data_IF_749265773810
#
_entry.id   IF_749265773810
#
_cell.length_a   1.000
_cell.length_b   1.000
_cell.length_c   1.000
_cell.angle_alpha   90.00
_cell.angle_beta   90.00
_cell.angle_gamma   90.00
#
_symmetry.space_group_name_H-M   'P 1'
#
loop_
_entity.id
_entity.type
_entity.pdbx_description
1 polymer ?
#
# COMPACT_ATOMS: atom_id res chain seq x y z
N UNK A 1 27.22 61.97 -3.35
CA UNK A 1 27.41 60.29 -2.87
C UNK A 1 26.47 59.87 -3.24
N UNK A 2 26.21 58.95 -3.93
CA UNK A 2 25.04 57.96 -4.31
C UNK A 2 24.82 56.50 -3.22
N UNK A 3 23.56 56.93 -2.85
CA UNK A 3 22.89 55.15 -2.61
C UNK A 3 21.79 54.89 -2.63
N UNK A 4 21.51 53.75 -2.95
CA UNK A 4 21.19 52.93 -3.83
C UNK A 4 19.21 52.77 -2.82
N UNK A 5 18.66 53.27 -4.03
CA UNK A 5 17.31 52.81 -3.50
C UNK A 5 16.56 51.39 -4.02
N UNK A 6 16.52 50.30 -3.61
CA UNK A 6 16.45 49.07 -3.92
C UNK A 6 15.23 48.43 -3.72
N UNK A 7 13.81 48.17 -4.32
CA UNK A 7 12.97 48.16 -4.08
C UNK A 7 11.95 46.91 -4.83
N UNK A 8 11.79 46.19 -3.93
CA UNK A 8 10.37 45.09 -4.36
C UNK A 8 11.20 44.00 -5.23
N UNK A 9 11.32 43.17 -4.30
CA UNK A 9 11.52 41.59 -4.15
C UNK A 9 10.29 41.03 -4.23
N UNK A 10 9.21 40.56 -5.79
CA UNK A 10 8.05 40.10 -5.67
C UNK A 10 8.94 38.22 -6.05
N UNK A 11 7.92 37.97 -4.54
CA UNK A 11 8.23 36.38 -4.02
C UNK A 11 7.49 35.43 -5.17
N UNK A 12 8.36 34.69 -5.88
CA UNK A 12 7.27 34.15 -6.88
C UNK A 12 6.78 33.09 -6.19
N UNK A 13 5.26 32.70 -6.13
CA UNK A 13 4.81 31.25 -6.27
C UNK A 13 5.55 30.13 -7.31
N UNK A 14 5.68 29.42 -6.65
CA UNK A 14 6.42 27.95 -7.89
C UNK A 14 4.87 27.27 -7.76
N UNK A 15 4.53 27.72 -9.14
CA UNK A 15 4.13 26.58 -9.33
C UNK A 15 4.43 25.57 -10.19
N UNK A 16 3.60 24.02 -9.45
CA UNK A 16 4.28 23.18 -9.71
C UNK A 16 3.66 22.90 -10.71
N UNK A 17 4.48 22.31 -12.12
CA UNK A 17 4.01 21.65 -13.11
C UNK A 17 3.62 20.02 -12.71
N UNK A 18 3.04 19.16 -13.46
CA UNK A 18 2.42 18.31 -13.18
C UNK A 18 3.57 16.66 -12.91
N UNK A 19 3.53 16.06 -12.83
CA UNK A 19 4.57 14.77 -12.50
C UNK A 19 3.85 14.10 -13.64
N UNK A 20 5.10 13.66 -14.33
CA UNK A 20 5.50 12.69 -15.00
C UNK A 20 4.84 11.23 -14.94
N UNK A 21 3.45 11.03 -15.52
CA UNK A 21 3.46 9.52 -16.10
C UNK A 21 4.16 8.61 -16.93
N UNK A 22 5.60 8.12 -15.96
CA UNK A 22 5.86 6.82 -16.83
C UNK A 22 6.51 5.65 -15.68
N UNK A 23 6.02 4.98 -15.85
CA UNK A 23 6.37 3.51 -17.11
C UNK A 23 5.65 2.30 -16.82
N UNK A 24 5.09 2.39 -18.25
CA UNK A 24 4.40 0.79 -18.47
C UNK A 24 5.01 -0.25 -18.28
N UNK A 25 5.19 -1.10 -17.55
CA UNK A 25 5.66 -2.61 -17.89
C UNK A 25 4.82 -2.88 -18.50
N UNK A 26 5.10 -3.94 -19.81
CA UNK A 26 5.00 -4.80 -20.40
C UNK A 26 4.32 -5.87 -20.28
N UNK A 27 3.04 -6.31 -20.65
CA UNK A 27 2.78 -8.11 -20.55
C UNK A 27 3.18 -8.23 -21.09
N UNK A 28 3.90 -9.74 -20.87
CA UNK A 28 4.31 -10.96 -22.12
C UNK A 28 3.28 -11.94 -21.80
N UNK A 29 2.55 -12.36 -22.58
CA UNK A 29 1.55 -13.57 -22.43
C UNK A 29 2.47 -14.98 -22.47
N UNK A 30 2.48 -15.70 -21.68
CA UNK A 30 2.68 -17.47 -21.96
C UNK A 30 2.56 -18.19 -22.82
N UNK A 31 2.55 -18.13 -24.65
CA UNK A 31 2.39 -19.01 -25.55
C UNK A 31 3.52 -20.80 -25.04
N UNK A 32 2.44 -21.41 -24.67
CA UNK A 32 3.25 -22.53 -25.63
C UNK A 32 2.10 -23.93 -25.23
N UNK A 33 1.34 -24.21 -26.42
CA UNK A 33 0.42 -25.21 -26.86
C UNK A 33 1.70 -26.42 -27.69
N UNK A 34 2.13 -27.38 -26.54
CA UNK A 34 2.39 -28.63 -27.18
C UNK A 34 1.57 -29.23 -27.83
N UNK A 35 1.26 -29.49 -28.79
CA UNK A 35 0.67 -30.63 -29.13
C UNK A 35 1.52 -31.75 -29.79
N UNK A 36 1.52 -33.14 -28.98
CA UNK A 36 2.00 -33.92 -29.55
C UNK A 36 0.95 -35.43 -29.76
N UNK A 37 1.42 -35.97 -30.57
CA UNK A 37 0.82 -36.62 -31.85
C UNK A 37 0.71 -38.09 -31.99
N UNK A 38 0.20 -38.66 -32.82
CA UNK A 38 -0.33 -40.21 -33.04
C UNK A 38 -0.97 -40.90 -32.24
N UNK A 39 -1.85 -42.10 -32.38
CA UNK A 39 -1.86 -42.39 -33.53
C UNK A 39 -2.98 -43.45 -34.35
N UNK A 40 -2.44 -43.63 -35.35
CA UNK A 40 -3.87 -44.43 -36.27
C UNK A 40 -3.48 -45.51 -36.10
N UNK A 41 -5.21 -46.76 -36.54
CA UNK A 41 -4.56 -47.89 -36.73
C UNK A 41 -5.86 -48.30 -37.28
N UNK A 42 -5.89 -48.68 -38.01
CA UNK A 42 -7.02 -49.59 -38.84
C UNK A 42 -6.86 -51.11 -38.72
N UNK A 43 -7.63 -51.54 -39.06
CA UNK A 43 -7.97 -53.40 -39.56
C UNK A 43 -9.71 -53.97 -39.39
N UNK A 44 -9.73 -54.32 -40.30
CA UNK A 44 -10.89 -55.58 -40.47
C UNK A 44 -10.47 -56.97 -40.49
N UNK A 45 -11.03 -57.87 -40.13
CA UNK A 45 -12.00 -58.24 -40.85
C UNK A 45 -13.03 -58.95 -39.81
N UNK A 46 -14.07 -59.52 -40.36
CA UNK A 46 -15.29 -60.45 -39.89
C UNK A 46 -15.28 -61.50 -40.74
N UNK A 47 -15.27 -63.15 -40.28
CA UNK A 47 -15.10 -64.37 -40.97
C UNK A 47 -16.95 -64.95 -40.34
N UNK A 48 -17.68 -65.07 -41.54
CA UNK A 48 -18.57 -66.36 -41.22
C UNK A 48 -18.19 -67.56 -40.72
N UNK A 49 -18.99 -68.35 -39.59
CA UNK A 49 -19.13 -69.71 -40.56
C UNK A 49 -20.50 -70.23 -39.12
N UNK A 50 -21.11 -71.37 -39.76
CA UNK A 50 -22.34 -72.21 -39.78
C UNK A 50 -23.04 -72.73 -38.29
N UNK A 51 -23.96 -72.92 -37.98
CA UNK A 51 -24.47 -73.91 -37.32
C UNK A 51 -24.21 -75.34 -37.82
N UNK A 52 -24.06 -76.67 -36.78
CA UNK A 52 -25.13 -76.66 -36.11
C UNK A 52 -24.64 -77.93 -35.40
N UNK A 53 -25.34 -78.09 -33.93
CA UNK A 53 -25.54 -79.56 -33.47
C UNK A 53 -25.73 -79.74 -32.14
N UNK A 54 -26.66 -79.91 -31.68
CA UNK A 54 -27.62 -80.46 -30.55
C UNK A 54 -27.18 -81.43 -29.50
N UNK A 55 -27.82 -81.28 -28.30
CA UNK A 55 -28.76 -82.24 -27.32
C UNK A 55 -27.12 -82.21 -26.53
N UNK A 56 -27.01 -81.86 -25.04
CA UNK A 56 -27.27 -82.28 -23.37
C UNK A 56 -28.23 -81.24 -22.64
N UNK A 57 -28.91 -81.83 -22.13
CA UNK A 57 -28.98 -81.16 -21.00
C UNK A 57 -28.23 -80.63 -19.60
N UNK A 58 -27.11 -80.31 -20.05
CA UNK A 58 -25.96 -79.82 -19.22
C UNK A 58 -25.73 -78.23 -19.98
N UNK A 59 -26.44 -77.75 -21.25
CA UNK A 59 -25.66 -76.70 -22.10
C UNK A 59 -26.39 -75.61 -20.99
N UNK A 60 -27.51 -75.58 -20.47
CA UNK A 60 -28.60 -74.99 -20.21
C UNK A 60 -27.49 -74.01 -19.12
N UNK A 61 -26.65 -74.34 -18.31
CA UNK A 61 -25.88 -74.32 -17.07
C UNK A 61 -24.71 -73.77 -17.75
N UNK A 62 -24.26 -74.00 -18.23
CA UNK A 62 -23.05 -73.62 -19.21
C UNK A 62 -22.91 -72.29 -19.74
N UNK A 63 -24.07 -72.30 -20.70
CA UNK A 63 -24.36 -70.95 -21.28
C UNK A 63 -24.78 -70.08 -20.20
N UNK A 64 -25.74 -70.10 -19.14
CA UNK A 64 -25.57 -69.25 -18.31
C UNK A 64 -24.43 -68.47 -17.71
N UNK A 65 -23.69 -69.77 -17.12
CA UNK A 65 -21.95 -69.17 -16.89
C UNK A 65 -21.32 -68.52 -18.16
N UNK A 66 -21.13 -68.80 -19.21
CA UNK A 66 -20.90 -68.01 -19.92
C UNK A 66 -21.13 -66.62 -20.64
N UNK A 67 -22.73 -66.58 -20.26
CA UNK A 67 -23.50 -65.42 -20.40
C UNK A 67 -22.82 -64.64 -19.10
N UNK A 68 -22.80 -65.11 -18.14
CA UNK A 68 -22.19 -63.94 -16.92
C UNK A 68 -20.80 -64.01 -16.73
N UNK A 69 -19.89 -64.60 -17.49
CA UNK A 69 -18.64 -64.09 -17.86
C UNK A 69 -18.87 -62.92 -18.35
N UNK A 70 -19.25 -63.45 -19.94
CA UNK A 70 -19.72 -61.98 -20.34
C UNK A 70 -19.80 -60.53 -20.13
N UNK A 71 -20.98 -60.64 -19.23
CA UNK A 71 -21.13 -59.64 -18.46
C UNK A 71 -19.97 -59.39 -17.67
N UNK A 72 -19.50 -59.88 -16.48
CA UNK A 72 -18.45 -59.65 -15.31
C UNK A 72 -16.64 -58.96 -16.42
N UNK A 73 -17.15 -59.65 -17.56
CA UNK A 73 -16.04 -59.03 -18.34
C UNK A 73 -16.28 -57.27 -18.88
N UNK A 74 -17.33 -57.55 -19.09
CA UNK A 74 -17.81 -56.52 -20.03
C UNK A 74 -18.01 -55.29 -18.55
N UNK A 75 -18.19 -55.35 -17.73
CA UNK A 75 -18.26 -54.55 -16.45
C UNK A 75 -17.03 -53.93 -15.75
N UNK A 76 -15.71 -55.25 -15.61
CA UNK A 76 -14.83 -55.31 -15.54
C UNK A 76 -14.16 -53.99 -16.58
N UNK A 77 -14.33 -54.33 -17.77
CA UNK A 77 -13.76 -52.87 -18.76
C UNK A 77 -14.26 -51.95 -18.68
N UNK A 78 -15.79 -51.56 -18.30
CA UNK A 78 -16.47 -50.00 -17.76
C UNK A 78 -16.07 -50.19 -16.41
N UNK A 79 -15.78 -50.82 -15.61
CA UNK A 79 -14.98 -50.12 -14.21
C UNK A 79 -13.65 -49.67 -14.58
N UNK A 80 -12.96 -50.20 -15.67
CA UNK A 80 -11.08 -49.81 -15.97
C UNK A 80 -11.53 -48.41 -16.50
N UNK A 81 -12.32 -48.33 -17.79
CA UNK A 81 -12.16 -46.88 -18.57
C UNK A 81 -12.66 -45.85 -17.68
N UNK A 82 -14.04 -46.30 -16.65
CA UNK A 82 -14.27 -45.00 -15.67
C UNK A 82 -13.27 -44.73 -14.70
N UNK A 83 -12.46 -45.88 -14.29
CA UNK A 83 -11.12 -45.47 -13.20
C UNK A 83 -10.27 -44.94 -14.15
N UNK A 84 -10.13 -44.90 -15.40
CA UNK A 84 -9.13 -44.05 -16.18
C UNK A 84 -9.72 -42.57 -16.38
N UNK A 85 -10.56 -42.51 -17.08
CA UNK A 85 -11.51 -41.52 -17.19
C UNK A 85 -11.20 -40.43 -15.76
N UNK A 86 -11.85 -40.54 -14.54
CA UNK A 86 -11.91 -39.98 -13.64
C UNK A 86 -10.51 -39.94 -13.19
N UNK A 87 -8.91 -40.53 -13.58
CA UNK A 87 -8.28 -40.12 -13.02
C UNK A 87 -7.25 -39.46 -13.94
N UNK A 88 -8.10 -38.94 -15.49
CA UNK A 88 -7.51 -38.09 -16.00
C UNK A 88 -8.31 -36.78 -15.89
N UNK A 89 -9.56 -36.81 -15.39
CA UNK A 89 -10.53 -35.47 -14.84
C UNK A 89 -9.43 -35.34 -13.91
N UNK A 90 -9.57 -36.06 -12.92
CA UNK A 90 -8.69 -35.07 -11.41
C UNK A 90 -7.14 -34.88 -12.09
N UNK A 91 -6.73 -35.56 -12.89
CA UNK A 91 -5.17 -34.40 -13.33
C UNK A 91 -5.50 -33.37 -13.87
N UNK A 92 -6.53 -32.92 -14.88
CA UNK A 92 -6.78 -31.62 -15.73
C UNK A 92 -7.49 -30.77 -14.58
N UNK A 93 -7.83 -31.36 -13.39
CA UNK A 93 -8.65 -30.18 -12.19
C UNK A 93 -7.43 -30.22 -11.26
N UNK A 94 -6.53 -30.55 -11.19
CA UNK A 94 -5.53 -30.19 -10.34
C UNK A 94 -4.94 -29.47 -11.29
N UNK A 95 -4.30 -29.18 -12.66
CA UNK A 95 -3.82 -28.31 -13.58
C UNK A 95 -4.06 -27.02 -13.18
N UNK A 96 -5.93 -27.29 -13.37
CA UNK A 96 -6.54 -25.72 -13.02
C UNK A 96 -6.28 -25.29 -11.87
N UNK A 97 -6.42 -26.17 -11.11
CA UNK A 97 -6.34 -25.65 -9.31
C UNK A 97 -4.83 -24.60 -9.51
N UNK A 98 -3.85 -25.36 -9.67
CA UNK A 98 -2.48 -24.88 -9.89
C UNK A 98 -2.84 -23.35 -10.55
N UNK A 99 -3.19 -23.35 -11.73
CA UNK A 99 -3.41 -22.05 -12.56
C UNK A 99 -4.29 -20.94 -11.57
N UNK A 100 -5.82 -21.40 -11.31
CA UNK A 100 -6.07 -20.55 -10.35
C UNK A 100 -5.37 -20.04 -8.94
N UNK A 101 -4.63 -21.08 -8.52
CA UNK A 101 -4.07 -20.56 -7.12
C UNK A 101 -2.88 -19.44 -7.94
N UNK A 102 -2.37 -19.94 -8.84
CA UNK A 102 -1.00 -18.89 -9.46
C UNK A 102 -1.69 -17.40 -9.77
N UNK A 103 -2.96 -17.41 -10.56
CA UNK A 103 -3.81 -15.83 -10.88
C UNK A 103 -3.94 -15.14 -9.34
N UNK A 104 -4.35 -15.96 -8.06
CA UNK A 104 -4.70 -15.76 -6.89
C UNK A 104 -3.47 -14.40 -6.33
N UNK A 105 -2.39 -15.57 -6.01
CA UNK A 105 -1.03 -15.07 -5.37
C UNK A 105 -0.84 -13.76 -6.38
N UNK A 106 -1.06 -13.56 -7.48
CA UNK A 106 -0.62 -13.09 -8.68
C UNK A 106 -0.91 -11.42 -8.37
N UNK A 107 -2.40 -11.63 -8.28
CA UNK A 107 -3.72 -10.74 -7.88
C UNK A 107 -3.06 -9.95 -6.27
N UNK A 108 -3.50 -10.74 -5.45
CA UNK A 108 -2.72 -10.11 -4.17
C UNK A 108 -1.34 -9.85 -3.58
N UNK A 109 -0.61 -10.43 -5.07
CA UNK A 109 0.83 -9.39 -4.77
C UNK A 109 0.98 -7.92 -5.34
N UNK A 110 -0.36 -8.06 -6.66
CA UNK A 110 -0.40 -6.55 -7.12
C UNK A 110 -1.20 -5.68 -5.78
N UNK A 111 -2.18 -6.34 -5.42
CA UNK A 111 -2.72 -5.15 -4.59
C UNK A 111 -2.04 -5.20 -3.25
N UNK A 112 -1.14 -5.86 -2.77
CA UNK A 112 -0.50 -5.17 -1.23
C UNK A 112 0.69 -4.39 -1.76
N UNK A 113 0.55 -4.35 -3.48
CA UNK A 113 2.04 -3.14 -3.91
C UNK A 113 1.05 -2.05 -3.63
N UNK A 114 -0.25 -2.14 -4.05
CA UNK A 114 -1.24 -0.59 -4.37
C UNK A 114 -1.30 -0.32 -2.89
N UNK A 115 -1.23 -1.12 -1.97
CA UNK A 115 -2.11 -0.82 -1.01
C UNK A 115 -0.96 -0.42 -0.38
N UNK A 116 0.80 -0.67 -0.46
CA UNK A 116 1.65 0.04 0.22
C UNK A 116 1.91 0.96 -0.19
N UNK A 117 1.81 1.09 -1.41
CA UNK A 117 1.81 2.77 -2.27
C UNK A 117 1.12 4.03 -1.27
N UNK A 118 -0.26 3.12 -1.19
CA UNK A 118 -1.45 4.51 -0.20
C UNK A 118 -0.84 4.59 0.85
N UNK A 119 -0.19 3.51 1.66
CA UNK A 119 0.22 3.78 3.27
C UNK A 119 1.32 4.58 2.93
N UNK A 120 2.33 4.48 2.11
CA UNK A 120 3.28 5.51 2.03
C UNK A 120 2.88 7.16 1.49
N UNK A 121 1.84 6.84 1.00
CA UNK A 121 1.39 8.73 0.65
C UNK A 121 0.57 9.31 2.00
N UNK A 122 0.17 8.18 2.70
CA UNK A 122 -0.71 8.61 3.92
C UNK A 122 0.13 8.96 4.74
N UNK A 123 1.53 8.34 5.56
CA UNK A 123 2.55 8.86 6.17
C UNK A 123 3.11 9.98 5.76
N UNK A 124 3.04 10.25 4.47
CA UNK A 124 4.18 11.77 3.92
C UNK A 124 3.17 12.22 4.52
N UNK A 125 1.54 12.17 4.25
CA UNK A 125 0.85 13.76 4.26
C UNK A 125 0.98 13.81 6.19
N UNK A 126 0.72 12.60 6.21
CA UNK A 126 0.63 12.95 8.10
C UNK A 126 1.96 13.44 8.43
N UNK A 127 2.97 13.25 8.48
CA UNK A 127 4.25 13.95 8.71
C UNK A 127 4.27 15.65 8.22
N UNK A 128 3.83 15.51 7.24
CA UNK A 128 3.24 17.16 6.90
C UNK A 128 2.96 17.96 7.44
N UNK A 129 1.51 17.03 8.15
CA UNK A 129 0.88 17.84 8.93
C UNK A 129 1.43 18.16 10.05
N UNK A 130 1.96 16.74 10.58
CA UNK A 130 3.02 17.54 12.26
C UNK A 130 3.68 18.56 12.18
N UNK A 131 4.61 18.62 10.88
CA UNK A 131 5.45 19.83 11.09
C UNK A 131 5.08 20.81 10.57
N UNK A 132 3.69 21.08 10.32
CA UNK A 132 3.14 22.34 9.90
C UNK A 132 2.30 23.01 11.13
N UNK A 133 2.07 21.69 12.00
CA UNK A 133 1.63 21.87 13.40
C UNK A 133 2.87 22.95 14.53
N UNK A 134 3.88 22.00 14.01
CA UNK A 134 5.14 22.28 15.13
C UNK A 134 5.90 23.49 14.78
N UNK A 135 5.62 23.56 13.34
CA UNK A 135 6.13 25.11 12.83
C UNK A 135 5.29 26.76 13.32
N UNK A 136 3.87 26.22 13.74
CA UNK A 136 3.11 27.26 14.12
C UNK A 136 2.83 27.07 15.86
N UNK A 137 3.18 26.24 16.15
CA UNK A 137 3.58 26.35 17.49
C UNK A 137 4.94 27.05 17.89
N UNK A 138 5.76 27.33 17.20
CA UNK A 138 7.24 27.88 17.52
C UNK A 138 6.96 28.65 17.16
N UNK A 139 6.17 29.39 16.02
CA UNK A 139 6.19 30.88 15.66
C UNK A 139 5.56 31.61 17.16
N UNK A 140 4.32 30.49 17.45
CA UNK A 140 4.05 31.32 18.49
C UNK A 140 4.49 31.73 19.73
N UNK A 141 5.36 30.33 20.31
CA UNK A 141 6.35 30.42 21.00
C UNK A 141 7.78 32.13 20.49
N UNK A 142 7.69 31.78 19.85
CA UNK A 142 8.55 32.86 19.37
C UNK A 142 8.02 34.55 19.57
N UNK A 143 7.05 34.85 18.95
CA UNK A 143 6.24 35.96 19.35
C UNK A 143 5.85 36.11 20.96
N UNK A 144 5.34 34.84 21.53
CA UNK A 144 5.89 35.28 23.03
C UNK A 144 7.15 35.58 24.23
N UNK A 145 8.13 34.70 23.64
CA UNK A 145 9.31 35.08 24.08
C UNK A 145 9.82 36.51 23.75
N UNK A 146 9.65 37.11 22.28
CA UNK A 146 9.93 38.28 21.68
C UNK A 146 9.04 39.04 22.85
N UNK A 147 7.90 39.07 23.22
CA UNK A 147 7.18 39.64 23.87
C UNK A 147 7.88 39.63 25.34
N UNK A 148 8.11 38.81 25.51
CA UNK A 148 8.61 38.74 27.26
C UNK A 148 10.17 39.30 27.27
N UNK A 149 10.81 39.13 26.56
CA UNK A 149 11.74 40.16 26.42
C UNK A 149 12.10 41.49 25.85
N UNK A 150 10.72 42.21 25.60
CA UNK A 150 10.20 43.30 25.25
C UNK A 150 10.02 43.53 27.03
N UNK A 151 8.92 42.74 27.62
CA UNK A 151 9.07 43.14 29.13
C UNK A 151 10.14 43.35 30.21
N UNK A 152 10.71 42.69 29.94
CA UNK A 152 11.97 42.57 30.77
C UNK A 152 12.90 43.69 30.51
N UNK A 153 13.35 43.76 29.33
CA UNK A 153 13.59 45.74 29.11
C UNK A 153 12.97 46.66 30.00
N UNK A 154 11.71 46.63 29.71
CA UNK A 154 11.13 47.80 30.26
C UNK A 154 11.23 47.68 31.91
N UNK A 155 11.14 46.41 32.51
CA UNK A 155 11.38 46.29 33.97
C UNK A 155 13.10 46.79 34.46
N UNK A 156 14.03 46.34 33.25
CA UNK A 156 15.16 46.57 33.77
C UNK A 156 15.67 48.10 33.63
N UNK A 157 15.10 48.74 32.60
CA UNK A 157 14.79 50.40 32.42
C UNK A 157 14.24 51.15 34.00
N UNK A 158 13.07 50.37 34.08
CA UNK A 158 12.49 50.83 35.48
C UNK A 158 13.02 51.07 36.58
N UNK A 159 14.03 50.14 36.73
CA UNK A 159 15.07 49.14 37.88
C UNK A 159 16.10 50.38 37.84
N UNK A 160 16.95 50.59 36.35
CA UNK A 160 17.79 51.43 36.42
C UNK A 160 17.65 53.27 36.63
N UNK A 161 16.48 53.47 36.16
CA UNK A 161 15.87 54.74 36.79
C UNK A 161 15.46 55.12 38.40
N UNK A 162 14.75 53.72 39.21
CA UNK A 162 14.50 53.99 40.26
C UNK A 162 16.13 53.77 40.92
N UNK A 163 17.11 53.30 40.48
CA UNK A 163 18.69 53.10 41.19
C UNK A 163 19.09 55.01 41.05
N UNK A 164 19.05 55.42 39.85
CA UNK A 164 19.23 56.75 39.52
C UNK A 164 18.75 58.19 40.19
N UNK A 165 17.96 57.60 40.76
CA UNK A 165 16.59 58.24 41.73
C UNK A 165 17.18 58.54 43.38
N UNK A 166 17.42 57.26 43.41
CA UNK A 166 18.19 56.64 44.87
C UNK A 166 18.77 57.13 45.37
N UNK A 167 19.72 57.74 44.52
CA UNK A 167 21.36 58.11 43.80
C UNK A 167 21.51 59.58 44.48
N UNK A 168 20.52 60.42 43.78
CA UNK A 168 19.83 61.53 43.82
C UNK A 168 19.52 62.06 44.67
N UNK A 169 18.86 61.31 45.62
CA UNK A 169 18.25 61.55 46.40
C UNK A 169 19.14 61.55 47.81
N UNK A 170 19.72 60.29 47.67
CA UNK A 170 21.04 60.15 48.63
C UNK A 170 22.23 61.08 48.75
N UNK A 171 22.57 62.06 47.30
CA UNK A 171 23.03 62.93 47.34
C UNK A 171 22.35 64.36 48.06
N UNK A 172 21.04 64.60 47.66
CA UNK A 172 20.95 65.82 48.46
C UNK A 172 20.52 65.67 49.73
N UNK A 173 20.60 64.20 50.29
CA UNK A 173 20.57 64.50 51.91
C UNK A 173 22.22 64.41 52.68
N UNK A 174 22.92 63.99 51.69
CA UNK A 174 24.38 64.21 52.23
C UNK A 174 24.82 65.94 51.59
N UNK A 175 24.43 66.47 50.99
CA UNK A 175 24.81 67.80 50.42
C UNK A 175 24.21 68.94 51.40
N UNK A 176 22.94 68.57 52.15
CA UNK A 176 22.18 69.21 52.63
C UNK A 176 20.91 70.58 51.90
N UNK A 177 20.77 70.14 50.79
CA UNK A 177 20.08 71.06 49.60
C UNK A 177 18.84 70.03 49.17
N UNK A 178 17.85 71.00 49.33
CA UNK A 178 16.41 71.07 48.82
C UNK A 178 16.32 70.60 47.63
N UNK A 179 15.83 69.37 46.98
CA UNK A 179 15.37 69.52 45.58
C UNK A 179 14.47 70.78 44.83
N UNK A 180 15.26 71.47 44.30
CA UNK A 180 14.41 72.67 43.94
C UNK A 180 13.15 72.81 43.24
N UNK A 181 12.76 71.22 42.40
CA UNK A 181 11.83 71.17 41.02
C UNK A 181 10.67 70.24 42.12
N UNK A 182 10.32 70.36 43.49
CA UNK A 182 9.60 69.84 44.41
C UNK A 182 8.04 69.34 43.89
N UNK A 183 7.41 70.15 42.44
CA UNK A 183 6.02 69.56 42.41
C UNK A 183 5.36 70.21 40.85
N UNK A 184 6.12 69.90 39.96
CA UNK A 184 5.53 70.13 38.71
C UNK A 184 4.18 70.04 38.02
N UNK A 185 3.61 68.83 38.46
CA UNK A 185 2.50 67.72 38.17
C UNK A 185 1.39 68.04 39.43
N UNK A 186 1.46 68.70 40.85
CA UNK A 186 0.10 68.88 41.89
C UNK A 186 -0.16 70.16 41.26
N UNK A 187 -0.51 70.75 40.35
CA UNK A 187 -1.78 71.33 39.56
C UNK A 187 -2.76 71.31 38.93
N UNK A 188 -4.28 70.82 39.74
CA UNK A 188 -5.31 71.39 38.65
C UNK A 188 -5.78 70.41 38.00
#
# INVERSE_FOLDING_TARGET
>A
MAEEASNATVDSVPEHSPVHENEQQKEDPPNAINHDTDQKLTSAPVPQNDADHADKNDTGDLVDKDAVLARVLTEKRLALIKAWEDSEKTKAENRAHKKISAVGLWEDSRKASVEAELKKIEETMERKKAEYVEKMKNKKAEIHRAAEEKRAIVEAQKRQEFIDLEETAAKFRSHGKTPSRLFACFKG
#
